data_IF_888988371537
#
_entry.id   IF_888988371537
#
_cell.length_a   1.000
_cell.length_b   1.000
_cell.length_c   1.000
_cell.angle_alpha   90.00
_cell.angle_beta   90.00
_cell.angle_gamma   90.00
#
_symmetry.space_group_name_H-M   'P 1'
#
loop_
_entity.id
_entity.type
_entity.pdbx_description
1 polymer ?
#
# COMPACT_ATOMS: atom_id res chain seq x y z
N UNK A 1 -18.41 0.61 7.78
CA UNK A 1 -16.97 1.31 6.58
C UNK A 1 -16.65 0.32 5.95
N UNK A 2 -16.97 0.76 4.40
CA UNK A 2 -16.23 -0.65 3.50
C UNK A 2 -14.97 -0.47 3.29
N UNK A 3 -14.38 0.54 3.73
CA UNK A 3 -12.93 0.48 3.95
C UNK A 3 -12.12 -0.08 4.88
N UNK A 4 -13.16 -0.93 5.84
CA UNK A 4 -12.44 -1.87 6.67
C UNK A 4 -12.85 -3.77 6.53
N UNK A 5 -12.66 -4.35 6.91
CA UNK A 5 -12.70 -5.64 6.81
C UNK A 5 -11.98 -6.29 7.67
N UNK A 6 -13.42 -7.30 8.31
CA UNK A 6 -12.84 -8.57 9.58
C UNK A 6 -12.49 -9.72 8.84
N UNK A 7 -11.87 -10.44 9.58
CA UNK A 7 -11.18 -11.60 9.18
C UNK A 7 -10.94 -12.49 10.45
N UNK A 8 -11.77 -13.81 10.76
CA UNK A 8 -11.63 -14.84 11.41
C UNK A 8 -10.29 -15.28 11.58
N UNK A 9 -9.40 -15.10 12.93
CA UNK A 9 -8.40 -15.44 13.23
C UNK A 9 -8.18 -16.55 14.22
N UNK A 10 -8.93 -18.02 14.42
CA UNK A 10 -9.02 -18.26 15.05
C UNK A 10 -9.80 -18.44 16.22
N UNK A 11 -8.87 -17.65 16.82
CA UNK A 11 -9.69 -17.34 18.64
C UNK A 11 -9.63 -15.91 18.65
N UNK A 12 -9.68 -15.29 18.02
CA UNK A 12 -9.83 -13.76 17.22
C UNK A 12 -10.31 -12.96 16.31
N UNK A 13 -10.40 -11.67 15.95
CA UNK A 13 -10.90 -11.38 14.88
C UNK A 13 -9.85 -10.02 14.25
N UNK A 14 -9.07 -10.39 12.98
CA UNK A 14 -8.90 -9.73 12.76
C UNK A 14 -9.67 -8.47 12.14
N UNK A 15 -9.06 -7.18 12.40
CA UNK A 15 -10.24 -5.94 11.78
C UNK A 15 -8.69 -4.90 11.37
N UNK A 16 -8.70 -4.61 9.71
CA UNK A 16 -7.71 -4.61 9.16
C UNK A 16 -8.61 -3.06 8.02
N UNK A 17 -7.63 -2.36 7.27
CA UNK A 17 -8.04 -1.59 6.02
C UNK A 17 -7.85 -1.69 4.63
N UNK A 18 -8.54 -1.49 3.74
CA UNK A 18 -8.06 -1.57 2.45
C UNK A 18 -6.91 -1.07 2.04
N UNK A 19 -6.29 -1.37 0.92
CA UNK A 19 -5.17 -0.11 0.37
C UNK A 19 -6.08 0.23 -0.09
N UNK A 20 -6.12 1.56 -0.02
CA UNK A 20 -6.52 2.95 -0.64
C UNK A 20 -6.01 4.11 -0.22
N UNK A 21 -7.26 5.06 -1.30
CA UNK A 21 -6.54 6.34 -0.57
C UNK A 21 -6.86 7.36 -0.16
N UNK A 22 -8.17 6.70 0.80
CA UNK A 22 -9.21 7.63 1.56
C UNK A 22 -8.24 8.25 2.67
N UNK A 23 -8.33 9.79 2.64
CA UNK A 23 -7.99 10.16 3.47
C UNK A 23 -8.62 10.55 4.60
N UNK A 24 -9.56 9.85 5.17
CA UNK A 24 -10.71 10.03 6.26
C UNK A 24 -10.69 9.23 6.87
N UNK A 25 -9.57 7.49 6.46
CA UNK A 25 -10.00 6.92 6.76
C UNK A 25 -8.67 6.15 7.73
N UNK A 26 -8.32 5.67 8.64
CA UNK A 26 -7.14 5.25 8.84
C UNK A 26 -6.23 3.90 8.08
N UNK A 27 -5.25 4.38 7.50
CA UNK A 27 -4.76 3.65 6.42
C UNK A 27 -3.73 2.66 7.28
N UNK A 28 -3.53 1.70 6.40
CA UNK A 28 -2.71 0.33 6.86
C UNK A 28 -2.79 0.03 8.31
N UNK A 29 -4.23 0.13 8.60
CA UNK A 29 -4.36 -0.17 9.85
C UNK A 29 -4.41 -1.65 10.17
N UNK A 30 -4.54 -1.93 11.24
CA UNK A 30 -4.68 -3.84 11.58
C UNK A 30 -4.19 -3.86 13.12
N UNK A 31 -5.65 -4.16 13.06
CA UNK A 31 -5.72 -4.58 14.89
C UNK A 31 -6.22 -6.34 15.48
N UNK A 32 -6.36 -6.23 16.45
CA UNK A 32 -7.42 -7.81 16.53
C UNK A 32 -8.40 -7.26 17.83
N UNK A 33 -9.21 -7.82 17.24
CA UNK A 33 -10.67 -7.71 17.99
C UNK A 33 -11.41 -8.50 18.74
N UNK A 34 -12.04 -8.65 20.07
CA UNK A 34 -12.89 -9.46 19.98
C UNK A 34 -14.04 -10.02 19.52
N UNK A 35 -14.51 -11.44 19.31
CA UNK A 35 -15.16 -12.07 18.58
C UNK A 35 -16.77 -11.36 18.54
N UNK A 36 -17.34 -11.16 19.45
CA UNK A 36 -17.95 -10.35 19.64
C UNK A 36 -18.24 -9.05 19.59
N UNK A 37 -17.42 -8.43 19.33
CA UNK A 37 -17.56 -7.09 18.85
C UNK A 37 -17.19 -7.09 17.00
N UNK A 38 -16.80 -8.01 17.14
CA UNK A 38 -16.91 -8.22 14.81
C UNK A 38 -18.26 -8.64 15.17
N UNK A 39 -18.95 -9.67 15.68
CA UNK A 39 -20.30 -9.64 15.62
C UNK A 39 -21.22 -8.82 15.82
N UNK A 40 -20.66 -7.58 16.46
CA UNK A 40 -21.98 -6.39 16.44
C UNK A 40 -21.00 -5.95 15.12
N UNK A 41 -20.14 -5.39 15.00
CA UNK A 41 -20.05 -4.82 13.74
C UNK A 41 -20.58 -5.42 12.03
N UNK A 42 -20.67 -6.77 11.92
CA UNK A 42 -21.20 -7.27 11.26
C UNK A 42 -22.87 -7.22 10.76
N UNK A 43 -23.23 -6.43 11.41
CA UNK A 43 -25.11 -6.65 11.52
C UNK A 43 -25.08 -5.21 10.91
N UNK A 44 -23.50 -4.24 10.60
CA UNK A 44 -23.40 -2.74 10.02
C UNK A 44 -22.99 -3.31 8.54
N UNK A 45 -22.70 -4.23 8.10
CA UNK A 45 -22.09 -4.31 7.07
C UNK A 45 -23.30 -4.49 5.19
N UNK A 46 -24.02 -4.51 6.14
CA UNK A 46 -25.79 -4.43 4.97
C UNK A 46 -26.00 -2.74 5.09
N UNK A 47 -26.60 -2.02 4.23
CA UNK A 47 -27.50 -1.21 3.86
C UNK A 47 -28.67 -0.96 4.61
N UNK A 48 -28.97 -1.18 5.98
CA UNK A 48 -29.94 -0.81 6.80
C UNK A 48 -29.95 0.23 7.52
N UNK A 49 -31.00 0.97 7.55
CA UNK A 49 -31.45 2.28 9.06
C UNK A 49 -31.12 1.59 10.44
N UNK A 50 -30.40 2.49 10.99
CA UNK A 50 -30.18 1.68 12.06
C UNK A 50 -31.06 1.49 13.42
N UNK A 51 -32.36 2.28 13.10
CA UNK A 51 -33.32 1.88 14.02
C UNK A 51 -33.95 0.73 13.22
N UNK A 52 -33.61 0.00 12.51
CA UNK A 52 -33.91 -1.51 11.79
C UNK A 52 -32.71 -2.74 12.34
N UNK A 53 -31.71 -1.76 12.30
CA UNK A 53 -30.69 -3.05 13.08
C UNK A 53 -30.35 -3.14 14.39
N UNK A 54 -30.98 -2.03 15.53
CA UNK A 54 -30.62 -2.28 16.73
C UNK A 54 -31.93 -3.19 17.25
N UNK A 55 -33.01 -3.53 16.69
CA UNK A 55 -33.60 -4.64 17.26
C UNK A 55 -32.90 -5.86 17.16
N UNK A 56 -32.20 -6.36 16.35
CA UNK A 56 -31.55 -7.46 15.42
C UNK A 56 -30.60 -7.49 16.54
N UNK A 57 -30.07 -6.60 16.76
CA UNK A 57 -28.42 -6.91 17.95
C UNK A 57 -29.13 -7.00 19.33
N UNK A 58 -30.02 -6.15 19.54
CA UNK A 58 -30.82 -6.41 20.92
C UNK A 58 -31.64 -7.78 21.41
N UNK A 59 -32.07 -8.34 20.12
CA UNK A 59 -31.93 -10.01 20.19
C UNK A 59 -30.85 -10.68 19.92
N UNK A 60 -30.06 -10.30 19.30
CA UNK A 60 -28.58 -11.15 19.26
C UNK A 60 -27.69 -11.69 20.57
N UNK A 61 -28.05 -10.43 21.52
CA UNK A 61 -27.24 -10.42 22.55
C UNK A 61 -28.05 -10.41 23.72
N UNK A 62 -29.40 -10.67 23.76
CA UNK A 62 -30.08 -10.73 24.72
C UNK A 62 -29.97 -9.47 25.61
N UNK A 63 -30.37 -8.00 24.80
CA UNK A 63 -29.54 -6.64 25.70
C UNK A 63 -30.69 -5.79 25.45
N UNK A 64 -30.62 -4.80 26.23
CA UNK A 64 -31.75 -4.38 25.79
C UNK A 64 -31.46 -2.53 24.91
N UNK A 65 -32.03 -2.06 23.90
CA UNK A 65 -31.96 -0.82 23.83
C UNK A 65 -31.16 0.04 23.71
N UNK A 66 -30.98 0.55 24.78
CA UNK A 66 -30.47 1.56 25.69
C UNK A 66 -29.22 1.47 25.93
N UNK A 67 -28.27 -0.42 25.89
CA UNK A 67 -27.36 -0.79 26.02
C UNK A 67 -27.13 -0.87 24.66
N UNK A 68 -27.82 -1.14 23.86
CA UNK A 68 -27.15 -1.61 22.50
C UNK A 68 -26.74 -0.16 22.09
N UNK A 69 -27.48 0.98 22.02
CA UNK A 69 -27.29 2.16 21.56
C UNK A 69 -25.82 2.77 22.11
N UNK A 70 -25.19 2.07 23.59
CA UNK A 70 -24.52 2.75 23.81
C UNK A 70 -23.29 2.13 23.86
N UNK A 71 -22.96 0.85 22.98
CA UNK A 71 -22.41 0.24 22.82
C UNK A 71 -21.84 0.54 21.39
N UNK A 72 -22.76 1.14 20.48
CA UNK A 72 -22.49 1.25 18.98
C UNK A 72 -22.29 2.33 18.93
N UNK A 73 -22.24 3.85 19.39
CA UNK A 73 -22.63 4.75 19.27
C UNK A 73 -21.10 5.83 18.74
N UNK A 74 -20.24 4.96 20.12
CA UNK A 74 -18.87 5.68 20.24
C UNK A 74 -18.13 5.20 18.59
N UNK A 75 -18.72 4.17 17.93
CA UNK A 75 -18.05 3.76 16.34
C UNK A 75 -19.05 4.35 15.48
N UNK A 76 -19.94 5.36 15.56
CA UNK A 76 -20.74 6.02 14.43
C UNK A 76 -20.07 7.50 14.18
N UNK A 77 -19.14 7.17 12.75
CA UNK A 77 -18.36 8.72 12.64
C UNK A 77 -17.55 8.96 13.67
N UNK A 78 -16.56 7.95 14.74
CA UNK A 78 -15.43 8.33 15.16
C UNK A 78 -14.58 9.16 14.52
N UNK A 79 -14.33 10.58 15.03
CA UNK A 79 -12.84 11.12 14.52
C UNK A 79 -11.43 10.67 14.66
N UNK A 80 -11.48 10.23 15.88
CA UNK A 80 -10.07 9.55 16.24
C UNK A 80 -10.42 8.11 16.22
N UNK A 81 -9.46 7.77 16.45
CA UNK A 81 -9.20 5.81 16.78
C UNK A 81 -10.00 5.81 18.63
N UNK A 82 -10.08 4.55 18.42
CA UNK A 82 -11.15 4.13 19.71
C UNK A 82 -9.94 2.94 20.76
N UNK A 83 -9.40 3.48 22.23
CA UNK A 83 -9.07 2.38 22.72
C UNK A 83 -8.98 2.49 23.93
N UNK A 84 -9.61 0.70 23.59
CA UNK A 84 -10.11 -0.02 25.30
C UNK A 84 -9.29 -1.04 25.53
N UNK A 85 -8.88 -1.28 27.26
CA UNK A 85 -8.18 -1.92 27.51
C UNK A 85 -9.04 -3.21 27.78
N UNK A 86 -8.53 -4.45 27.91
CA UNK A 86 -9.30 -5.76 28.66
C UNK A 86 -7.81 -6.06 29.95
N UNK A 87 -8.25 -7.80 30.53
CA UNK A 87 -7.37 -8.20 31.05
C UNK A 87 -6.30 -9.18 29.54
N UNK A 88 -7.76 -9.18 28.69
CA UNK A 88 -6.97 -9.88 27.77
C UNK A 88 -5.61 -9.18 26.64
N UNK A 89 -5.85 -7.97 27.32
CA UNK A 89 -4.88 -7.09 26.23
C UNK A 89 -5.51 -5.53 25.56
N UNK A 90 -4.88 -5.28 25.21
CA UNK A 90 -5.45 -3.63 24.55
C UNK A 90 -6.33 -3.77 23.44
N UNK A 91 -7.31 -3.43 23.19
CA UNK A 91 -7.92 -2.79 21.86
C UNK A 91 -8.33 -1.69 20.86
N UNK A 92 -7.52 -1.59 19.89
CA UNK A 92 -7.72 -0.42 19.08
C UNK A 92 -8.73 -0.74 17.83
N UNK A 93 -10.00 0.43 18.10
CA UNK A 93 -10.49 0.39 16.61
C UNK A 93 -10.04 1.56 15.74
N UNK A 94 -10.43 1.79 14.57
CA UNK A 94 -9.92 2.68 13.61
C UNK A 94 -10.70 4.12 13.73
N UNK A 95 -10.31 5.43 13.07
CA UNK A 95 -11.74 6.29 12.99
C UNK A 95 -12.59 5.58 11.96
N UNK A 96 -13.56 6.79 12.20
CA UNK A 96 -15.22 6.43 11.16
C UNK A 96 -15.11 4.37 10.90
N UNK A 97 -15.00 4.23 11.88
CA UNK A 97 -15.56 2.40 11.68
C UNK A 97 -16.71 2.26 11.08
N UNK A 98 -17.71 2.74 11.69
CA UNK A 98 -19.25 2.92 11.40
C UNK A 98 -19.70 4.06 10.86
N UNK A 99 -19.92 4.38 9.50
CA UNK A 99 -20.22 5.53 8.63
C UNK A 99 -21.99 5.75 8.46
N UNK A 100 -22.53 6.72 7.99
CA UNK A 100 -23.80 6.46 7.24
C UNK A 100 -23.13 5.77 5.41
N UNK A 101 -24.77 5.43 5.02
CA UNK A 101 -24.54 4.70 4.10
C UNK A 101 -24.05 5.59 2.53
N UNK A 102 -24.65 6.48 2.85
CA UNK A 102 -24.85 7.77 1.66
C UNK A 102 -23.16 8.02 1.77
N UNK A 103 -22.18 7.87 2.63
CA UNK A 103 -20.58 8.25 3.00
C UNK A 103 -20.05 7.10 2.46
N UNK A 104 -20.36 5.84 2.16
CA UNK A 104 -19.56 4.63 2.32
C UNK A 104 -19.32 4.68 0.62
N UNK A 105 -20.17 5.66 -0.39
CA UNK A 105 -19.66 5.41 -1.84
C UNK A 105 -19.87 3.89 -2.58
N UNK A 106 -19.02 4.22 -3.79
CA UNK A 106 -19.21 2.98 -4.36
C UNK A 106 -18.04 1.92 -4.59
N UNK A 107 -17.88 1.84 -3.10
CA UNK A 107 -16.76 0.71 -3.04
C UNK A 107 -17.54 -0.60 -2.58
N UNK A 108 -16.12 -1.53 -3.26
CA UNK A 108 -16.19 -2.80 -3.27
C UNK A 108 -16.77 -3.65 -2.16
N UNK A 109 -18.28 -3.88 -1.96
CA UNK A 109 -18.59 -4.56 -1.31
C UNK A 109 -17.97 -6.28 -1.05
N UNK A 110 -17.67 -6.41 -0.08
CA UNK A 110 -17.11 -7.97 0.32
C UNK A 110 -18.24 -8.69 0.49
N UNK A 111 -17.85 -10.00 0.49
CA UNK A 111 -19.44 -11.26 0.72
C UNK A 111 -19.77 -10.46 2.34
N UNK A 112 -21.12 -10.40 2.41
CA UNK A 112 -21.88 -9.97 3.50
C UNK A 112 -21.46 -11.12 4.99
N UNK A 113 -21.01 -10.43 5.75
CA UNK A 113 -20.51 -11.18 7.32
C UNK A 113 -21.96 -11.51 7.49
N UNK A 114 -21.81 -12.79 8.64
CA UNK A 114 -22.85 -13.13 9.29
C UNK A 114 -22.39 -13.08 10.08
N UNK A 115 -23.34 -13.20 11.55
CA UNK A 115 -22.85 -13.50 13.12
C UNK A 115 -22.38 -14.76 13.50
N UNK A 116 -22.56 -15.58 13.03
CA UNK A 116 -22.13 -17.23 13.47
C UNK A 116 -20.77 -17.37 13.11
N UNK A 117 -20.51 -16.62 11.92
CA UNK A 117 -18.96 -16.45 11.22
C UNK A 117 -17.74 -16.03 11.75
N UNK A 118 -18.03 -15.87 13.26
CA UNK A 118 -16.87 -15.69 14.20
C UNK A 118 -17.62 -16.34 15.49
N UNK A 119 -16.82 -17.48 15.53
CA UNK A 119 -16.96 -18.66 16.33
C UNK A 119 -15.34 -18.61 17.25
N UNK A 120 -15.63 -18.48 18.63
CA UNK A 120 -14.15 -18.90 19.30
C UNK A 120 -14.22 -19.67 20.88
N UNK A 121 -13.36 -20.85 20.91
CA UNK A 121 -12.79 -21.37 21.93
C UNK A 121 -11.84 -20.82 22.93
N UNK A 122 -11.23 -20.09 22.60
CA UNK A 122 -10.32 -19.45 24.01
C UNK A 122 -9.57 -18.14 23.29
N UNK A 123 -9.64 -16.79 23.67
CA UNK A 123 -9.25 -15.45 23.19
C UNK A 123 -8.56 -15.44 23.53
N UNK A 124 -7.61 -14.85 22.47
CA UNK A 124 -6.22 -14.48 22.66
C UNK A 124 -5.72 -13.19 21.77
N UNK A 125 -5.45 -11.96 22.23
CA UNK A 125 -5.37 -10.49 21.61
C UNK A 125 -4.30 -10.11 21.87
N UNK A 126 -3.33 -11.00 22.65
CA UNK A 126 -1.54 -10.65 23.27
C UNK A 126 -0.91 -10.95 22.32
N UNK A 127 -0.90 -12.21 21.14
CA UNK A 127 -0.24 -12.46 20.37
C UNK A 127 -0.30 -11.47 18.85
N UNK A 128 0.59 -11.01 18.54
CA UNK A 128 0.88 -10.43 17.22
C UNK A 128 1.05 -11.45 15.38
N UNK A 129 1.13 -12.30 15.79
CA UNK A 129 1.31 -13.27 14.52
C UNK A 129 -0.36 -13.71 14.18
N UNK A 130 -0.40 -13.07 13.37
CA UNK A 130 -1.40 -13.81 12.39
C UNK A 130 -1.60 -15.27 11.63
N UNK A 131 -2.56 -16.41 12.14
CA UNK A 131 -2.83 -17.59 12.25
C UNK A 131 -3.52 -17.86 10.92
N UNK A 132 -4.31 -16.58 10.32
CA UNK A 132 -5.60 -17.43 8.83
C UNK A 132 -4.75 -16.90 8.05
N UNK A 133 -3.29 -16.32 7.91
CA UNK A 133 -2.92 -16.18 6.35
C UNK A 133 -2.17 -14.44 6.66
N UNK A 134 -1.24 -14.42 5.70
CA UNK A 134 -1.03 -13.46 5.44
C UNK A 134 -1.73 -12.05 5.12
N UNK A 135 -1.52 -11.11 5.60
CA UNK A 135 -2.14 -9.56 5.19
C UNK A 135 -1.66 -9.07 4.38
N UNK A 136 -0.26 -9.57 3.74
CA UNK A 136 0.15 -8.38 3.22
C UNK A 136 0.68 -9.77 1.86
N UNK A 137 1.32 -9.61 0.78
CA UNK A 137 1.84 -10.65 -0.43
C UNK A 137 2.39 -9.62 -1.34
N UNK A 138 3.79 -10.47 -1.58
CA UNK A 138 4.89 -9.47 -2.29
C UNK A 138 4.68 -10.38 -3.85
N UNK A 139 4.26 -10.27 -5.10
CA UNK A 139 4.65 -10.82 -5.99
C UNK A 139 6.26 -10.08 -6.88
N UNK A 140 6.83 -10.42 -7.26
CA UNK A 140 7.96 -10.50 -8.16
C UNK A 140 7.43 -10.74 -9.56
N UNK A 141 6.94 -9.88 -10.41
CA UNK A 141 6.25 -10.10 -11.86
C UNK A 141 7.64 -10.45 -13.07
N UNK A 142 8.71 -10.02 -12.83
CA UNK A 142 9.89 -10.16 -13.41
C UNK A 142 11.06 -9.50 -12.72
N UNK A 143 11.96 -10.33 -13.07
CA UNK A 143 13.86 -9.67 -12.81
C UNK A 143 14.15 -8.62 -13.64
N UNK A 144 13.60 -8.52 -14.76
CA UNK A 144 14.23 -7.75 -16.08
C UNK A 144 13.94 -6.74 -15.72
N UNK A 145 14.77 -4.90 -15.88
CA UNK A 145 14.94 -4.15 -15.34
C UNK A 145 15.40 -3.10 -17.20
N UNK A 146 15.02 -1.74 -16.77
CA UNK A 146 15.58 -0.48 -17.68
C UNK A 146 16.99 -0.07 -17.26
N UNK A 147 17.00 -0.15 -15.92
CA UNK A 147 18.43 0.36 -15.16
C UNK A 147 19.09 -0.62 -14.56
N UNK A 148 20.54 -0.34 -14.68
CA UNK A 148 21.67 -1.71 -13.78
C UNK A 148 21.81 -0.78 -12.29
N UNK A 149 21.10 -0.28 -11.83
CA UNK A 149 21.08 0.13 -10.69
C UNK A 149 22.31 -0.54 -9.88
N UNK A 150 23.32 0.28 -9.43
CA UNK A 150 24.23 -0.19 -8.35
C UNK A 150 23.59 -0.75 -6.70
N UNK A 151 22.31 -0.02 -6.61
CA UNK A 151 22.46 -0.18 -5.00
C UNK A 151 21.04 -0.94 -5.29
N UNK A 152 21.03 -1.52 -6.25
CA UNK A 152 19.58 -2.71 -6.16
C UNK A 152 19.66 -3.45 -5.35
N UNK A 153 18.12 -3.26 -4.88
CA UNK A 153 17.83 -4.27 -3.76
C UNK A 153 17.52 -5.93 -4.04
N UNK A 154 17.24 -5.98 -5.56
CA UNK A 154 16.73 -7.00 -6.53
C UNK A 154 17.71 -8.07 -7.38
N UNK A 155 17.57 -9.44 -7.02
CA UNK A 155 18.78 -10.06 -8.05
C UNK A 155 17.99 -9.89 -10.08
N UNK A 156 18.78 -9.16 -10.21
CA UNK A 156 18.68 -8.66 -11.79
C UNK A 156 19.17 -9.11 -12.81
N UNK A 157 20.37 -9.82 -11.98
CA UNK A 157 21.29 -10.55 -13.04
C UNK A 157 20.94 -11.84 -13.22
N UNK A 158 20.03 -12.68 -12.57
CA UNK A 158 19.69 -14.06 -12.17
C UNK A 158 18.83 -14.36 -13.07
N UNK A 159 18.82 -15.02 -14.37
CA UNK A 159 17.54 -15.12 -14.93
C UNK A 159 16.65 -15.96 -14.27
N UNK A 160 15.17 -15.61 -14.08
CA UNK A 160 14.29 -16.93 -13.54
C UNK A 160 14.25 -17.53 -15.02
N UNK A 161 14.50 -19.10 -14.50
CA UNK A 161 14.12 -19.99 -15.16
C UNK A 161 12.82 -20.72 -15.73
N UNK A 162 12.07 -20.30 -14.80
CA UNK A 162 10.52 -20.85 -14.66
C UNK A 162 9.74 -19.86 -13.92
N UNK A 163 9.19 -19.12 -15.21
CA UNK A 163 8.50 -17.58 -14.19
C UNK A 163 7.12 -18.01 -14.57
N UNK A 164 6.32 -17.92 -13.52
CA UNK A 164 5.15 -17.83 -12.82
C UNK A 164 4.36 -18.19 -14.57
N UNK A 165 3.32 -18.71 -15.37
CA UNK A 165 2.14 -18.11 -16.28
C UNK A 165 1.05 -17.10 -15.41
N UNK A 166 0.64 -16.67 -16.38
CA UNK A 166 -0.23 -15.60 -15.82
C UNK A 166 -1.35 -16.15 -15.73
N UNK A 167 -2.30 -17.12 -16.10
CA UNK A 167 -3.15 -17.91 -15.43
C UNK A 167 -2.58 -18.29 -14.15
N UNK A 168 -1.38 -18.99 -13.65
CA UNK A 168 -1.16 -19.51 -12.05
C UNK A 168 -1.14 -18.14 -11.45
N UNK A 169 -0.76 -17.17 -11.99
CA UNK A 169 -0.96 -16.00 -10.93
C UNK A 169 -2.39 -15.12 -10.95
N UNK A 170 -3.44 -15.62 -11.63
CA UNK A 170 -4.85 -15.24 -11.43
C UNK A 170 -5.08 -15.92 -10.56
N UNK A 171 -5.09 -17.44 -10.63
CA UNK A 171 -5.17 -18.24 -9.64
C UNK A 171 -4.74 -17.61 -7.70
N UNK A 172 -3.58 -17.81 -7.74
CA UNK A 172 -2.90 -16.73 -6.76
C UNK A 172 -3.53 -15.75 -6.27
N UNK A 173 -4.01 -14.65 -7.05
CA UNK A 173 -4.59 -13.88 -6.64
C UNK A 173 -6.20 -13.80 -6.27
N UNK A 174 -7.66 -14.72 -6.77
CA UNK A 174 -8.30 -15.39 -6.70
C UNK A 174 -7.75 -16.01 -5.03
N UNK A 175 -6.90 -16.66 -5.00
CA UNK A 175 -6.45 -17.12 -3.36
C UNK A 175 -6.62 -15.91 -2.43
N UNK A 176 -5.53 -15.48 -2.78
CA UNK A 176 -5.38 -14.10 -2.18
C UNK A 176 -6.63 -12.93 -1.89
N UNK A 177 -7.27 -12.98 -2.34
CA UNK A 177 -8.61 -12.39 -2.52
C UNK A 177 -9.89 -13.08 -1.14
N UNK A 178 -9.62 -14.52 -1.46
CA UNK A 178 -10.61 -15.52 -0.46
C UNK A 178 -10.22 -15.78 0.62
N UNK A 179 -8.84 -15.33 0.79
CA UNK A 179 -8.00 -15.50 1.45
C UNK A 179 -8.31 -14.18 2.82
N UNK A 180 -8.91 -13.17 2.22
CA UNK A 180 -8.88 -11.34 2.55
C UNK A 180 -7.71 -10.78 2.88
N UNK A 181 -6.59 -11.27 1.82
CA UNK A 181 -5.36 -10.91 1.85
C UNK A 181 -5.75 -8.93 1.56
N UNK A 182 -4.86 -8.25 2.39
CA UNK A 182 -5.30 -6.72 2.50
C UNK A 182 -4.82 -6.38 1.88
N UNK A 183 -3.65 -6.27 0.42
CA UNK A 183 -2.95 -5.92 -0.03
C UNK A 183 -2.03 -7.13 -0.74
N UNK A 184 -1.68 -6.77 -2.23
CA UNK A 184 -0.75 -7.88 -2.98
C UNK A 184 0.21 -6.44 -3.68
N UNK A 185 1.21 -6.46 -3.14
CA UNK A 185 2.42 -5.32 -3.25
C UNK A 185 2.87 -6.18 -4.70
N UNK A 186 3.17 -4.91 -5.80
CA UNK A 186 3.96 -5.69 -7.38
C UNK A 186 5.63 -5.09 -7.16
N UNK A 187 6.41 -6.16 -7.47
CA UNK A 187 7.70 -5.44 -7.37
C UNK A 187 8.71 -6.16 -8.79
N UNK A 188 9.82 -5.96 -9.03
CA UNK A 188 10.36 -6.56 -9.66
C UNK A 188 12.09 -5.70 -10.17
N UNK A 189 12.16 -6.34 -11.33
CA UNK A 189 13.46 -5.39 -11.91
C UNK A 189 12.44 -4.19 -12.11
N UNK A 190 11.59 -4.59 -13.30
CA UNK A 190 10.29 -3.38 -13.93
C UNK A 190 9.24 -3.60 -13.98
N UNK A 191 8.18 -3.57 -13.74
CA UNK A 191 7.33 -4.17 -13.52
C UNK A 191 6.49 -3.73 -14.87
N UNK A 192 6.66 -3.37 -15.49
CA UNK A 192 5.86 -2.69 -16.71
C UNK A 192 7.00 -3.24 -18.17
N UNK A 193 7.85 -4.09 -17.87
CA UNK A 193 8.24 -5.13 -18.51
C UNK A 193 7.80 -6.35 -18.62
N UNK A 194 6.77 -6.93 -17.73
CA UNK A 194 5.98 -7.86 -17.68
C UNK A 194 4.83 -7.87 -18.71
N UNK A 195 4.79 -8.51 -19.75
CA UNK A 195 4.07 -8.86 -20.74
C UNK A 195 2.34 -8.54 -20.11
N UNK A 196 2.15 -9.13 -19.34
CA UNK A 196 0.92 -9.33 -18.66
C UNK A 196 0.51 -8.23 -17.29
N UNK A 197 1.80 -7.24 -17.18
CA UNK A 197 1.16 -6.39 -16.10
C UNK A 197 0.10 -5.94 -15.95
N UNK A 198 -1.19 -5.13 -17.03
CA UNK A 198 -1.76 -4.96 -17.52
C UNK A 198 -2.98 -5.62 -16.88
N UNK A 199 -2.54 -6.77 -17.37
CA UNK A 199 -3.95 -8.21 -16.48
C UNK A 199 -4.18 -8.31 -15.42
N UNK A 200 -2.99 -7.95 -15.17
CA UNK A 200 -2.57 -8.60 -13.14
C UNK A 200 -2.95 -7.32 -12.29
N UNK A 201 -2.46 -6.32 -12.71
CA UNK A 201 -2.99 -5.06 -11.87
C UNK A 201 -4.85 -4.68 -12.15
N UNK A 202 -4.93 -5.00 -13.34
CA UNK A 202 -6.64 -4.92 -13.20
C UNK A 202 -7.40 -5.84 -12.11
N UNK A 203 -6.97 -7.13 -12.47
CA UNK A 203 -7.58 -8.22 -11.51
C UNK A 203 -7.18 -7.92 -9.83
N UNK A 204 -6.14 -7.02 -9.82
CA UNK A 204 -6.04 -6.76 -8.42
C UNK A 204 -6.90 -5.60 -7.87
N UNK A 205 -7.46 -4.94 -8.94
CA UNK A 205 -7.87 -3.70 -8.76
C UNK A 205 -9.43 -4.12 -8.09
N UNK A 206 -9.52 -4.86 -9.44
CA UNK A 206 -11.06 -5.93 -9.49
C UNK A 206 -11.66 -6.39 -8.48
N UNK A 207 -10.51 -6.49 -7.99
CA UNK A 207 -10.75 -7.84 -6.40
C UNK A 207 -10.64 -7.15 -4.91
N UNK A 208 -9.98 -5.48 -5.08
CA UNK A 208 -9.79 -4.51 -3.96
C UNK A 208 -7.83 -4.28 -3.41
N UNK A 209 -7.65 -5.34 -3.79
CA UNK A 209 -6.31 -6.09 -3.06
C UNK A 209 -5.14 -5.36 -3.46
N UNK A 210 -5.34 -4.28 -4.53
CA UNK A 210 -4.27 -3.42 -5.75
C UNK A 210 -2.82 -3.25 -4.51
N UNK A 211 -1.55 -2.77 -5.00
CA UNK A 211 -0.79 -2.27 -4.42
C UNK A 211 -1.13 -1.07 -3.97
N UNK A 212 -0.90 -0.35 -2.68
CA UNK A 212 -0.78 1.16 -2.67
C UNK A 212 -0.18 2.13 -3.34
N UNK A 213 1.15 1.53 -3.77
CA UNK A 213 1.56 2.49 -4.86
C UNK A 213 2.46 1.15 -5.80
N UNK A 214 2.82 1.62 -7.48
CA UNK A 214 3.34 1.18 -8.10
C UNK A 214 4.54 1.89 -8.83
N UNK A 215 6.04 1.28 -8.66
CA UNK A 215 6.95 1.89 -8.61
C UNK A 215 7.75 1.52 -9.94
N UNK A 216 8.18 2.51 -10.56
CA UNK A 216 8.96 2.55 -11.46
C UNK A 216 10.32 3.60 -11.43
N UNK A 217 10.89 2.94 -12.76
CA UNK A 217 12.93 3.73 -13.07
C UNK A 217 12.08 3.94 -14.78
N UNK A 218 11.42 3.66 -15.68
CA UNK A 218 10.98 3.70 -16.98
C UNK A 218 10.40 5.12 -17.00
N UNK A 219 10.79 5.86 -17.83
CA UNK A 219 10.64 6.95 -18.76
C UNK A 219 8.89 6.67 -18.97
N UNK A 220 8.01 7.64 -18.08
CA UNK A 220 6.45 7.75 -18.47
C UNK A 220 6.03 7.76 -20.07
N UNK A 221 5.02 7.40 -20.59
CA UNK A 221 4.90 7.75 -21.64
C UNK A 221 3.09 7.97 -21.51
N UNK A 222 2.87 8.68 -22.85
CA UNK A 222 1.02 8.59 -23.17
C UNK A 222 0.73 7.51 -22.60
N UNK A 223 1.20 6.32 -23.83
CA UNK A 223 0.68 4.80 -23.65
C UNK A 223 0.71 4.05 -22.34
N UNK A 224 1.54 4.12 -21.86
CA UNK A 224 1.93 3.78 -20.09
C UNK A 224 0.44 4.56 -18.82
N UNK A 225 0.65 5.71 -19.20
CA UNK A 225 -0.30 6.28 -18.61
C UNK A 225 -2.15 5.82 -18.74
N UNK A 226 -2.30 5.91 -20.01
CA UNK A 226 -3.43 5.11 -20.84
C UNK A 226 -3.70 3.99 -20.40
N UNK A 227 -2.80 2.47 -20.23
CA UNK A 227 -2.48 2.03 -19.86
C UNK A 227 -3.27 1.33 -18.34
N UNK A 228 -2.51 2.20 -17.63
CA UNK A 228 -2.59 1.99 -16.16
C UNK A 228 -3.93 2.62 -15.93
N UNK A 229 -4.45 3.96 -16.13
CA UNK A 229 -5.49 4.54 -16.48
C UNK A 229 -7.19 3.39 -17.05
N UNK A 230 -6.80 2.37 -17.82
CA UNK A 230 -7.44 1.58 -17.90
C UNK A 230 -7.34 0.28 -17.40
N UNK A 231 -6.87 0.18 -16.31
CA UNK A 231 -7.08 -0.72 -15.20
C UNK A 231 -7.75 -0.29 -14.11
N UNK A 232 -8.01 0.83 -13.91
CA UNK A 232 -9.11 1.85 -13.12
C UNK A 232 -8.02 1.37 -11.76
N UNK A 233 -6.79 1.51 -11.90
CA UNK A 233 -5.88 1.46 -10.38
C UNK A 233 -6.06 3.22 -10.25
N UNK A 234 -6.40 3.59 -8.90
CA UNK A 234 -6.29 4.85 -8.24
C UNK A 234 -5.46 5.22 -7.04
N UNK A 235 -4.31 3.84 -7.06
CA UNK A 235 -3.03 4.40 -5.89
C UNK A 235 -2.04 5.09 -6.63
N UNK A 236 -0.94 5.29 -5.66
CA UNK A 236 0.12 5.97 -6.27
C UNK A 236 1.17 5.57 -7.32
N UNK A 237 1.37 6.21 -8.22
CA UNK A 237 2.42 5.79 -9.22
C UNK A 237 3.79 6.43 -8.72
N UNK A 238 4.55 5.80 -8.45
CA UNK A 238 5.79 6.43 -7.70
C UNK A 238 7.18 5.85 -9.03
N UNK A 239 7.06 7.03 -9.18
CA UNK A 239 8.58 7.21 -10.06
C UNK A 239 10.30 7.69 -8.98
N UNK A 240 10.80 6.82 -9.65
CA UNK A 240 12.23 6.85 -8.91
C UNK A 240 13.38 7.72 -9.62
N UNK A 241 13.71 8.58 -9.60
CA UNK A 241 14.44 9.46 -10.03
C UNK A 241 15.28 10.28 -9.11
N UNK A 242 16.32 9.82 -9.21
CA UNK A 242 17.78 9.70 -7.88
C UNK A 242 18.78 11.35 -8.43
N UNK A 243 18.64 11.91 -9.80
CA UNK A 243 19.22 13.09 -10.12
C UNK A 243 18.52 13.29 -11.38
N UNK A 244 19.19 14.57 -11.62
CA UNK A 244 19.45 15.15 -13.40
C UNK A 244 20.20 14.97 -13.96
N UNK A 245 21.22 15.31 -13.47
CA UNK A 245 22.61 14.87 -13.86
C UNK A 245 23.11 13.53 -14.65
N UNK A 246 22.98 13.85 -16.01
CA UNK A 246 23.22 12.30 -17.14
C UNK A 246 24.68 11.67 -16.65
N UNK A 247 25.69 12.07 -16.04
CA UNK A 247 27.06 11.78 -15.47
C UNK A 247 26.66 10.57 -14.32
N UNK A 248 25.67 11.49 -13.23
CA UNK A 248 25.60 10.61 -12.16
C UNK A 248 24.68 9.57 -12.34
N UNK A 249 23.50 9.48 -13.08
CA UNK A 249 22.43 8.70 -13.52
C UNK A 249 23.08 7.52 -14.53
N UNK A 250 24.28 8.04 -15.13
CA UNK A 250 25.22 7.15 -15.77
C UNK A 250 25.76 6.13 -15.17
N UNK A 251 26.17 6.56 -13.75
CA UNK A 251 27.38 6.06 -12.96
C UNK A 251 26.56 5.36 -12.00
N UNK A 252 25.40 5.67 -11.61
CA UNK A 252 24.54 4.93 -10.66
C UNK A 252 23.91 4.36 -11.25
N UNK A 253 23.16 4.52 -12.30
CA UNK A 253 22.08 3.62 -12.55
C UNK A 253 22.45 2.50 -14.25
N UNK A 254 23.63 2.80 -14.58
CA UNK A 254 24.02 2.33 -16.09
C UNK A 254 22.91 3.03 -17.17
N UNK A 255 22.27 3.85 -16.90
CA UNK A 255 21.49 4.79 -18.26
C UNK A 255 22.04 5.99 -19.05
N UNK A 256 21.64 6.21 -20.16
CA UNK A 256 22.06 6.89 -21.38
C UNK A 256 22.05 8.36 -20.69
N UNK A 257 22.21 9.39 -21.51
CA UNK A 257 22.15 10.48 -21.22
C UNK A 257 21.25 11.13 -21.62
N UNK A 258 20.02 10.86 -22.49
CA UNK A 258 18.88 11.41 -22.62
C UNK A 258 17.78 11.02 -21.34
N UNK A 259 18.00 9.69 -20.58
CA UNK A 259 17.28 9.30 -19.73
C UNK A 259 16.37 10.60 -18.42
N UNK A 260 17.80 11.77 -17.75
CA UNK A 260 16.74 12.35 -17.28
C UNK A 260 16.18 13.13 -17.79
N UNK A 261 16.12 13.74 -19.12
CA UNK A 261 15.10 14.92 -19.88
C UNK A 261 13.74 13.44 -20.08
N UNK A 262 13.77 12.21 -20.43
CA UNK A 262 12.56 11.79 -20.78
C UNK A 262 12.28 11.46 -19.25
N UNK A 263 12.48 11.36 -18.15
CA UNK A 263 12.39 11.12 -16.68
C UNK A 263 11.30 12.47 -16.55
N UNK A 264 12.14 13.17 -16.53
CA UNK A 264 11.62 14.70 -16.47
C UNK A 264 10.04 14.99 -17.62
N UNK A 265 9.92 14.55 -18.81
CA UNK A 265 8.86 14.76 -20.01
C UNK A 265 7.58 14.06 -19.18
N UNK A 266 8.03 12.68 -18.21
CA UNK A 266 7.23 11.35 -18.06
C UNK A 266 6.24 12.29 -16.85
N UNK A 267 7.12 12.84 -16.17
CA UNK A 267 6.85 13.33 -14.73
C UNK A 267 5.97 14.80 -15.05
N UNK A 268 6.00 15.49 -16.36
CA UNK A 268 5.18 16.32 -16.57
C UNK A 268 3.98 15.83 -17.33
N UNK A 269 3.86 14.43 -17.85
CA UNK A 269 2.37 13.60 -18.58
C UNK A 269 1.91 13.26 -17.41
N UNK A 270 2.42 12.90 -16.27
CA UNK A 270 1.87 12.36 -14.69
C UNK A 270 1.06 14.00 -14.11
N UNK A 271 1.82 14.86 -14.42
CA UNK A 271 1.29 16.17 -13.19
C UNK A 271 0.13 16.48 -14.17
N UNK A 272 -0.21 16.26 -15.58
CA UNK A 272 -1.03 16.78 -16.28
C UNK A 272 -2.00 15.84 -16.95
N UNK A 273 -2.16 14.56 -16.09
CA UNK A 273 -2.93 13.51 -16.16
C UNK A 273 -4.36 13.36 -14.78
N UNK A 274 -3.61 13.88 -13.85
CA UNK A 274 -4.59 13.81 -12.42
C UNK A 274 -4.52 12.49 -12.03
N UNK A 275 -3.49 11.57 -12.07
CA UNK A 275 -3.28 10.60 -11.37
C UNK A 275 -2.20 10.86 -10.05
N UNK A 276 -2.65 10.32 -8.95
CA UNK A 276 -1.61 10.33 -7.93
C UNK A 276 -0.19 9.77 -7.84
N UNK A 277 0.93 10.65 -7.96
CA UNK A 277 2.16 10.09 -8.13
C UNK A 277 3.05 10.92 -6.68
N UNK A 278 4.17 9.91 -6.76
CA UNK A 278 4.88 10.56 -5.55
C UNK A 278 6.53 10.50 -6.41
N UNK A 279 7.91 11.04 -5.80
CA UNK A 279 9.07 10.88 -6.33
C UNK A 279 9.58 10.40 -5.51
N UNK A 280 10.78 9.02 -5.52
CA UNK A 280 11.54 8.58 -4.25
C UNK A 280 13.16 8.83 -5.36
N UNK A 281 13.61 8.77 -4.21
CA UNK A 281 15.21 9.30 -4.48
C UNK A 281 16.06 8.20 -3.71
N UNK A 282 16.69 7.76 -4.43
CA UNK A 282 17.97 6.92 -3.82
C UNK A 282 19.54 7.63 -3.37
N UNK A 283 19.67 8.31 -2.22
CA UNK A 283 21.44 8.97 -2.02
C UNK A 283 21.92 7.83 -2.11
N UNK A 284 23.10 8.37 -2.83
CA UNK A 284 24.30 7.39 -2.68
C UNK A 284 25.58 8.68 -2.75
N UNK A 285 26.53 8.55 -2.67
CA UNK A 285 27.66 9.33 -2.77
C UNK A 285 27.74 9.91 -4.00
N UNK A 286 26.94 9.27 -4.55
CA UNK A 286 27.23 10.37 -6.04
C UNK A 286 26.09 11.58 -6.38
N UNK A 287 24.92 11.56 -5.61
CA UNK A 287 24.20 12.47 -5.73
C UNK A 287 23.79 13.14 -3.79
N UNK A 288 23.98 12.62 -2.72
CA UNK A 288 23.99 13.21 -1.55
C UNK A 288 25.21 14.52 -1.52
N UNK A 289 24.49 15.03 -2.41
CA UNK A 289 25.31 16.51 -2.53
C UNK A 289 23.96 17.36 -2.92
N UNK A 290 24.34 18.82 -1.60
CA UNK A 290 23.14 19.90 -1.77
C UNK A 290 23.04 20.57 -3.13
N UNK A 291 23.85 20.97 -3.81
CA UNK A 291 23.71 21.28 -5.52
C UNK A 291 22.94 20.32 -6.30
N UNK A 292 23.38 19.29 -5.84
CA UNK A 292 22.36 18.23 -7.32
C UNK A 292 21.28 17.90 -6.67
N UNK A 293 20.56 18.13 -5.30
CA UNK A 293 19.17 17.81 -4.59
C UNK A 293 18.47 19.52 -4.81
N UNK A 294 19.21 20.01 -4.98
CA UNK A 294 18.77 21.56 -4.89
C UNK A 294 18.22 22.30 -6.29
N UNK A 295 19.15 21.41 -7.18
CA UNK A 295 19.06 21.65 -8.99
C UNK A 295 17.61 20.35 -8.92
N UNK A 296 17.44 19.43 -8.44
CA UNK A 296 16.24 18.41 -8.45
C UNK A 296 15.33 18.45 -8.21
N UNK A 297 15.37 19.83 -6.73
CA UNK A 297 14.24 19.87 -5.92
C UNK A 297 13.36 21.46 -7.11
N UNK A 298 14.73 22.17 -7.80
CA UNK A 298 13.89 23.16 -8.47
C UNK A 298 13.15 22.41 -9.73
N UNK A 299 13.57 21.58 -10.41
CA UNK A 299 12.88 20.74 -11.33
C UNK A 299 11.08 20.49 -10.54
N UNK A 300 11.26 19.49 -9.33
CA UNK A 300 10.05 18.88 -8.73
C UNK A 300 9.29 20.03 -8.60
N UNK A 301 9.73 21.53 -7.78
CA UNK A 301 9.29 22.61 -7.65
C UNK A 301 7.89 23.03 -9.07
N UNK A 302 7.86 22.67 -10.50
CA UNK A 302 6.89 22.89 -11.42
C UNK A 302 6.22 22.21 -11.10
N UNK A 303 5.82 20.73 -10.55
CA UNK A 303 4.38 20.02 -10.70
C UNK A 303 3.81 20.39 -9.59
N UNK A 304 2.65 20.71 -10.07
CA UNK A 304 1.21 20.92 -9.18
C UNK A 304 1.31 19.57 -8.49
N UNK A 305 1.07 18.27 -9.10
CA UNK A 305 -0.18 16.97 -8.38
C UNK A 305 0.87 16.43 -7.75
N UNK A 306 1.96 16.89 -7.43
CA UNK A 306 3.05 16.14 -6.96
C UNK A 306 2.95 15.64 -5.13
N UNK A 307 2.45 14.45 -4.63
CA UNK A 307 1.92 14.03 -3.54
C UNK A 307 2.96 14.03 -2.55
N UNK A 308 4.53 13.93 -2.89
CA UNK A 308 5.50 13.56 -1.71
C UNK A 308 6.83 12.98 -2.63
N UNK A 309 7.99 13.49 -2.05
CA UNK A 309 9.50 13.67 -2.68
C UNK A 309 9.97 12.95 -1.25
N UNK A 310 10.30 11.60 -1.44
CA UNK A 310 10.74 10.46 -0.86
C UNK A 310 12.42 10.18 -0.90
N UNK A 311 13.00 10.86 0.42
CA UNK A 311 14.49 10.44 -0.18
C UNK A 311 15.30 9.26 0.74
N UNK A 312 15.81 8.65 0.79
CA UNK A 312 16.14 7.35 1.33
C UNK A 312 17.62 6.89 1.00
N UNK A 313 18.62 7.04 1.50
CA UNK A 313 19.70 6.39 1.81
C UNK A 313 19.99 4.97 1.08
N UNK A 314 21.02 4.84 0.25
CA UNK A 314 21.47 3.54 -0.25
C UNK A 314 21.35 2.70 1.37
N UNK A 315 21.09 1.43 1.02
CA UNK A 315 21.29 0.17 1.82
C UNK A 315 21.82 -0.77 1.38
N UNK A 316 22.44 -2.03 2.25
CA UNK A 316 23.15 -2.96 1.50
C UNK A 316 22.53 -3.96 0.93
N UNK A 317 22.81 -4.45 -0.01
CA UNK A 317 21.42 -5.87 -0.89
C UNK A 317 22.85 -6.98 -0.77
N UNK A 318 21.77 -7.90 -0.25
CA UNK A 318 22.40 -9.46 0.11
C UNK A 318 22.46 -10.06 -1.42
N UNK A 319 22.38 -8.80 -2.87
CA UNK A 319 22.55 -9.35 -4.62
C UNK A 319 24.17 -8.70 -4.68
N UNK A 320 24.56 -7.95 -4.02
CA UNK A 320 25.56 -6.96 -4.51
C UNK A 320 26.87 -7.48 -3.24
N UNK A 321 28.27 -7.33 -4.09
CA UNK A 321 29.30 -7.09 -2.77
C UNK A 321 29.58 -6.43 -2.07
N UNK A 322 29.62 -6.55 -0.76
CA UNK A 322 29.72 -5.64 0.42
C UNK A 322 30.94 -4.14 -0.13
N UNK A 323 31.78 -4.43 -0.46
CA UNK A 323 32.61 -3.37 -1.14
C UNK A 323 31.77 -2.52 -2.18
N UNK A 324 31.12 -3.52 -3.21
CA UNK A 324 30.52 -2.41 -3.78
C UNK A 324 29.63 -1.29 -3.11
N UNK A 325 28.96 -1.83 -1.97
CA UNK A 325 27.91 -0.94 -1.30
C UNK A 325 28.83 0.15 -0.41
N UNK A 326 29.94 -0.37 0.01
CA UNK A 326 30.90 0.74 1.33
C UNK A 326 31.26 2.16 -0.16
N UNK A 327 31.39 2.32 -1.35
CA UNK A 327 31.95 2.73 -1.71
C UNK A 327 30.80 3.91 -2.33
N UNK A 328 29.06 2.92 -2.48
CA UNK A 328 28.42 3.72 -2.69
C UNK A 328 27.40 4.44 -1.74
N UNK A 329 27.97 3.82 -0.25
CA UNK A 329 27.19 4.43 0.39
C UNK A 329 27.15 5.99 0.70
N UNK A 330 26.06 7.05 0.92
CA UNK A 330 26.74 8.01 1.59
C UNK A 330 27.42 8.15 2.87
N UNK A 331 28.18 9.15 3.23
CA UNK A 331 29.07 9.19 4.79
C UNK A 331 27.98 9.53 5.36
N UNK A 332 28.04 9.79 7.08
CA UNK A 332 26.89 10.45 7.68
C UNK A 332 26.78 12.11 7.78
N UNK A 333 28.54 12.55 7.58
CA UNK A 333 28.61 14.03 7.44
C UNK A 333 27.84 14.49 6.48
N UNK A 334 27.62 13.68 4.83
CA UNK A 334 26.94 14.31 3.74
C UNK A 334 25.67 13.70 4.09
N UNK A 335 25.12 12.95 4.31
CA UNK A 335 23.65 12.78 4.69
C UNK A 335 23.50 14.16 5.62
N UNK A 336 23.99 14.24 7.07
CA UNK A 336 23.64 15.36 7.82
C UNK A 336 23.77 16.68 7.41
N UNK A 337 24.62 17.04 6.32
CA UNK A 337 24.69 18.25 5.36
C UNK A 337 23.49 18.68 5.11
N UNK A 338 22.93 17.43 3.98
CA UNK A 338 22.23 17.46 3.46
C UNK A 338 20.63 18.17 3.34
N UNK A 339 20.40 17.21 4.76
CA UNK A 339 19.20 16.90 5.79
C UNK A 339 19.21 18.24 6.60
N UNK A 340 20.34 19.06 7.00
CA UNK A 340 20.32 20.02 7.86
C UNK A 340 19.97 21.72 6.69
N UNK A 341 20.22 21.06 5.54
CA UNK A 341 20.05 22.51 4.42
C UNK A 341 19.11 22.26 3.63
N UNK A 342 18.21 21.06 3.53
CA UNK A 342 16.69 21.13 2.83
C UNK A 342 15.58 21.61 3.39
N UNK A 343 15.79 21.30 5.06
CA UNK A 343 14.61 22.01 5.91
C UNK A 343 14.60 23.50 6.36
#
# INVERSE_FOLDING_TARGET
>A
NPHYHLRHDIHRVALFSSAGTDTDCSRNWHTFIHPLQAVMLSFFTYDRPLQTTLPLLCDFFCRSKEEMIKWVSDFIDNPTPIYTSSQQGEIYFPKRILIEAEKAGKALRFDRLQANSFVWKKLDLTTRRLYSGPLLLTFMLTNQCVTHCKYCYADTSTQIKSPLTTQRMMELIKEASDLQVQQVNLIGGEIFLHKDWKIILKELVKRGIAPEFISTKMPVTQKLLQDVQETGYQGIVQISLDAIHSEILTASLGVNGNYAKEMLHGLQLLDDSGLNYQISSVLTNYNCQLNVLAELLHELSHLKHIRDWRIIPASNSIYKEYNVFSHLKPTKAQITKVFNQIR
#
